data_IF_979224375094
#
_entry.id   IF_979224375094
#
_cell.length_a   1.000
_cell.length_b   1.000
_cell.length_c   1.000
_cell.angle_alpha   90.00
_cell.angle_beta   90.00
_cell.angle_gamma   90.00
#
_symmetry.space_group_name_H-M   'P 1'
#
loop_
_entity.id
_entity.type
_entity.pdbx_description
1 polymer ?
#
# COMPACT_ATOMS: atom_id res chain seq x y z
N UNK A 1 -15.01 24.45 -1.97
CA UNK A 1 -15.29 23.05 -1.78
C UNK A 1 -13.95 22.86 -0.83
N UNK A 2 -14.02 21.81 0.22
CA UNK A 2 -13.04 21.61 1.40
C UNK A 2 -12.93 20.23 1.16
N UNK A 3 -10.86 20.02 1.52
CA UNK A 3 -10.85 18.40 1.32
C UNK A 3 -11.33 17.32 2.11
N UNK A 4 -12.30 17.95 2.72
CA UNK A 4 -12.78 16.60 3.67
C UNK A 4 -14.00 16.83 2.80
N UNK A 5 -14.90 17.35 2.73
CA UNK A 5 -16.35 17.38 2.01
C UNK A 5 -15.43 16.12 0.36
N UNK A 6 -14.48 16.18 -0.12
CA UNK A 6 -14.16 15.98 -1.49
C UNK A 6 -14.09 14.51 -0.81
N UNK A 7 -13.29 14.36 -0.04
CA UNK A 7 -13.14 12.79 0.68
C UNK A 7 -14.69 12.02 1.10
N UNK A 8 -15.25 12.44 1.91
CA UNK A 8 -16.68 12.27 2.33
C UNK A 8 -17.88 11.82 0.95
N UNK A 9 -17.60 12.94 0.20
CA UNK A 9 -18.70 12.57 -0.76
C UNK A 9 -18.39 11.65 -1.96
N UNK A 10 -16.82 11.22 -2.11
CA UNK A 10 -16.47 10.57 -2.86
C UNK A 10 -16.41 9.46 -2.51
N UNK A 11 -16.01 8.72 -1.10
CA UNK A 11 -16.61 7.49 -0.57
C UNK A 11 -17.92 6.99 -0.35
N UNK A 12 -18.94 8.28 -0.30
CA UNK A 12 -20.00 7.59 -0.56
C UNK A 12 -20.38 7.19 -2.01
N UNK A 13 -19.78 7.83 -3.16
CA UNK A 13 -20.06 7.40 -4.52
C UNK A 13 -19.62 6.05 -4.95
N UNK A 14 -18.24 5.76 -3.99
CA UNK A 14 -17.61 4.68 -4.49
C UNK A 14 -18.13 3.32 -3.66
N UNK A 15 -18.92 3.26 -2.59
CA UNK A 15 -19.80 2.48 -1.98
C UNK A 15 -21.01 1.83 -2.62
N UNK A 16 -21.42 2.76 -4.24
CA UNK A 16 -22.41 2.60 -5.04
C UNK A 16 -21.74 1.59 -5.72
N UNK A 17 -22.64 0.46 -6.54
CA UNK A 17 -22.71 -0.81 -7.64
C UNK A 17 -22.71 -0.18 -8.76
N UNK A 18 -22.74 1.29 -8.88
CA UNK A 18 -22.83 2.11 -10.70
C UNK A 18 -21.59 2.49 -11.20
N UNK A 19 -21.03 1.57 -11.89
CA UNK A 19 -20.00 2.33 -12.45
C UNK A 19 -19.70 3.58 -12.83
N UNK A 20 -21.02 4.66 -13.34
CA UNK A 20 -21.06 6.18 -12.96
C UNK A 20 -20.88 6.58 -11.86
N UNK A 21 -21.34 5.91 -10.78
CA UNK A 21 -20.84 6.89 -9.43
C UNK A 21 -19.62 6.06 -8.89
N UNK A 22 -18.74 5.36 -9.14
CA UNK A 22 -17.67 4.76 -9.08
C UNK A 22 -16.67 5.99 -9.66
N UNK A 23 -16.98 5.99 -11.20
CA UNK A 23 -15.75 7.08 -12.03
C UNK A 23 -16.29 8.55 -11.20
N UNK A 24 -18.14 9.05 -10.49
CA UNK A 24 -17.80 9.85 -10.46
C UNK A 24 -17.19 10.44 -9.06
N UNK A 25 -17.30 9.41 -8.09
CA UNK A 25 -16.74 8.90 -6.83
C UNK A 25 -14.87 9.38 -7.10
N UNK A 26 -14.44 9.01 -7.76
CA UNK A 26 -12.87 8.58 -8.62
C UNK A 26 -12.30 10.00 -8.67
N UNK A 27 -13.25 10.42 -9.52
CA UNK A 27 -13.03 12.30 -9.90
C UNK A 27 -13.03 12.99 -8.25
N UNK A 28 -14.03 13.00 -7.50
CA UNK A 28 -13.89 13.52 -6.56
C UNK A 28 -12.27 13.23 -5.26
N UNK A 29 -12.11 11.50 -5.61
CA UNK A 29 -10.84 11.64 -5.02
C UNK A 29 -9.89 12.35 -5.07
N UNK A 30 -9.63 12.48 -6.59
CA UNK A 30 -8.76 12.50 -7.18
C UNK A 30 -8.28 14.20 -7.09
N UNK A 31 -9.84 14.73 -7.24
CA UNK A 31 -9.58 15.97 -6.70
C UNK A 31 -9.26 16.17 -5.25
N UNK A 32 -9.34 15.69 -4.23
CA UNK A 32 -8.96 15.83 -3.31
C UNK A 32 -7.37 15.05 -2.66
N UNK A 33 -7.40 14.37 -3.65
CA UNK A 33 -5.26 14.64 -4.10
C UNK A 33 -4.75 15.51 -3.99
N UNK A 34 -5.35 16.39 -5.09
CA UNK A 34 -4.92 17.58 -5.76
C UNK A 34 -4.69 18.75 -4.83
N UNK A 35 -5.56 19.15 -4.01
CA UNK A 35 -5.56 19.89 -2.64
C UNK A 35 -4.24 19.57 -1.61
N UNK A 36 -4.40 18.14 -1.48
CA UNK A 36 -3.32 18.11 -0.38
C UNK A 36 -4.20 17.43 0.98
N UNK A 37 -3.32 16.87 1.85
CA UNK A 37 -3.41 16.68 3.25
C UNK A 37 -2.08 16.72 3.68
N UNK A 38 -2.17 17.33 5.13
CA UNK A 38 -0.98 17.18 5.84
C UNK A 38 -0.98 15.49 6.52
N UNK A 39 -1.91 15.07 6.53
CA UNK A 39 -2.65 13.78 7.09
C UNK A 39 -1.88 12.80 5.89
N UNK A 40 -0.67 12.18 6.00
CA UNK A 40 -0.23 11.14 5.15
C UNK A 40 -0.78 9.52 5.22
N UNK A 41 -1.47 9.63 5.74
CA UNK A 41 -2.54 8.47 6.44
C UNK A 41 -3.64 8.47 5.92
N UNK A 42 -4.19 9.57 5.48
CA UNK A 42 -5.44 10.02 4.79
C UNK A 42 -5.52 9.82 3.26
N UNK A 43 -4.16 10.14 3.19
CA UNK A 43 -3.66 10.69 1.78
C UNK A 43 -3.30 9.05 1.17
N UNK A 44 -2.76 8.05 1.90
CA UNK A 44 -2.78 6.48 1.57
C UNK A 44 -4.01 5.71 1.08
N UNK A 45 -4.97 5.94 2.49
CA UNK A 45 -6.17 5.02 2.72
C UNK A 45 -6.90 6.30 0.87
N UNK A 46 -6.70 6.91 1.06
CA UNK A 46 -7.07 7.70 -0.51
C UNK A 46 -7.25 7.16 -1.69
N UNK A 47 -5.15 6.64 -1.97
CA UNK A 47 -4.72 6.30 -2.98
C UNK A 47 -5.34 4.49 -3.24
N UNK A 48 -5.84 4.16 -2.34
CA UNK A 48 -6.22 2.87 -1.45
C UNK A 48 -7.25 2.37 -2.25
N UNK A 49 -8.13 3.78 -1.87
CA UNK A 49 -10.02 3.27 -2.79
C UNK A 49 -9.90 3.52 -3.67
N UNK A 50 -8.90 4.79 -4.04
CA UNK A 50 -8.60 5.21 -5.63
C UNK A 50 -8.45 3.54 -6.64
N UNK A 51 -7.08 3.37 -6.14
CA UNK A 51 -6.73 1.94 -6.76
C UNK A 51 -7.94 1.11 -6.76
N UNK A 52 -8.30 0.63 -5.75
CA UNK A 52 -9.85 -0.54 -5.93
C UNK A 52 -10.85 0.06 -6.89
N UNK A 53 -10.82 1.48 -6.75
CA UNK A 53 -12.03 1.88 -7.80
C UNK A 53 -12.00 1.63 -9.33
N UNK A 54 -10.54 2.04 -9.47
CA UNK A 54 -10.02 1.74 -10.44
C UNK A 54 -10.05 -0.13 -11.09
N UNK A 55 -9.56 -0.79 -10.37
CA UNK A 55 -10.01 -2.14 -10.39
C UNK A 55 -11.12 -2.75 -10.71
N UNK A 56 -12.00 -2.09 -10.29
CA UNK A 56 -13.01 -2.56 -10.19
C UNK A 56 -13.61 -1.87 -11.71
N UNK A 57 -13.28 -0.77 -11.91
CA UNK A 57 -13.19 -0.61 -13.54
C UNK A 57 -12.83 -0.94 -14.26
N UNK A 58 -11.79 -2.03 -14.06
CA UNK A 58 -11.00 -2.71 -15.18
C UNK A 58 -10.12 -2.21 -15.54
N UNK A 59 -9.64 -0.86 -15.52
CA UNK A 59 -8.41 0.04 -15.65
C UNK A 59 -7.30 -0.24 -14.77
N UNK A 60 -6.37 -1.43 -15.48
CA UNK A 60 -5.64 -1.80 -14.28
C UNK A 60 -4.22 -1.07 -14.86
N UNK A 61 -3.80 -0.25 -15.41
CA UNK A 61 -2.84 0.78 -15.41
C UNK A 61 -2.64 1.61 -14.34
N UNK A 62 -4.17 2.88 -14.16
CA UNK A 62 -4.15 3.22 -13.39
C UNK A 62 -4.90 2.90 -11.65
N UNK A 63 -4.75 1.38 -11.72
CA UNK A 63 -4.99 0.95 -10.46
C UNK A 63 -3.40 0.54 -9.83
N UNK A 64 -2.69 0.24 -10.85
CA UNK A 64 -1.28 0.07 -10.25
C UNK A 64 -0.87 1.55 -9.99
N UNK A 65 -1.09 2.29 -10.58
CA UNK A 65 -0.02 3.63 -10.35
C UNK A 65 -0.61 3.81 -8.86
N UNK A 66 -2.05 3.89 -8.42
CA UNK A 66 -2.50 4.18 -6.80
C UNK A 66 -1.94 3.50 -6.02
N UNK A 67 -1.76 1.85 -6.27
CA UNK A 67 -1.25 0.56 -5.32
C UNK A 67 0.25 0.86 -5.24
N UNK A 68 0.86 1.53 -6.12
CA UNK A 68 2.14 1.42 -5.87
C UNK A 68 3.04 2.90 -4.92
N UNK A 69 1.77 3.95 -5.09
CA UNK A 69 1.28 5.27 -4.19
C UNK A 69 1.27 4.85 -2.85
N UNK A 70 0.40 3.98 -2.90
CA UNK A 70 -0.35 3.76 -0.97
C UNK A 70 0.79 2.64 -0.92
N UNK A 71 1.26 1.89 -1.59
CA UNK A 71 2.28 0.97 -1.08
C UNK A 71 3.53 1.62 -0.31
N UNK A 72 4.17 2.53 -1.61
CA UNK A 72 5.13 4.10 -0.76
C UNK A 72 4.87 4.00 0.65
N UNK A 73 3.86 5.20 0.63
CA UNK A 73 3.25 5.81 2.15
C UNK A 73 3.11 4.43 2.68
N UNK A 74 2.43 3.58 2.67
CA UNK A 74 1.91 2.57 3.64
C UNK A 74 3.22 1.66 3.87
N UNK A 75 4.80 1.76 3.82
CA UNK A 75 5.25 0.89 3.99
C UNK A 75 6.12 1.60 5.33
N UNK A 76 5.94 3.03 5.07
CA UNK A 76 6.16 4.08 6.84
C UNK A 76 5.50 4.27 7.82
N UNK A 77 4.18 3.26 7.50
CA UNK A 77 3.10 2.81 8.31
C UNK A 77 3.18 1.35 9.44
N UNK A 78 2.22 1.36 9.30
CA UNK A 78 1.77 0.28 10.67
C UNK A 78 2.22 -1.17 9.62
N UNK A 79 2.18 -2.45 10.09
CA UNK A 79 2.44 -3.77 9.51
C UNK A 79 0.99 -4.35 9.31
N UNK A 80 -0.30 -3.80 9.14
CA UNK A 80 -0.98 -4.62 8.43
C UNK A 80 -1.46 -3.81 7.24
N UNK A 81 -1.10 -2.28 7.35
CA UNK A 81 -1.64 -1.62 6.22
C UNK A 81 -0.03 -1.89 4.91
N UNK A 82 0.87 -2.16 5.58
CA UNK A 82 1.71 -2.91 4.72
C UNK A 82 1.71 -4.07 3.91
N UNK A 83 1.09 -4.87 4.07
CA UNK A 83 0.80 -6.39 4.40
C UNK A 83 -0.35 -6.29 3.38
N UNK A 84 -1.79 -5.28 3.57
CA UNK A 84 -2.54 -5.20 2.91
C UNK A 84 -2.02 -4.77 1.34
N UNK A 85 -1.47 -4.00 1.41
CA UNK A 85 -0.96 -3.05 0.14
C UNK A 85 0.01 -3.52 -1.18
N UNK A 86 0.41 -4.44 0.13
CA UNK A 86 1.29 -5.23 -0.59
C UNK A 86 0.76 -6.70 -1.63
N UNK A 87 -0.29 -7.23 -0.97
CA UNK A 87 -1.07 -8.23 -1.30
C UNK A 87 -1.52 -8.06 -2.43
N UNK A 88 -2.31 -6.58 -2.70
CA UNK A 88 -3.01 -5.63 -3.89
C UNK A 88 -2.24 -5.76 -5.04
N UNK A 89 -0.80 -5.52 -4.99
CA UNK A 89 0.22 -5.39 -6.02
C UNK A 89 0.67 -6.55 -6.34
N UNK A 90 0.84 -7.35 -5.54
CA UNK A 90 1.02 -9.13 -6.42
C UNK A 90 -0.62 -9.50 -7.08
N UNK A 91 -1.59 -9.25 -6.75
CA UNK A 91 -2.81 -9.54 -7.89
C UNK A 91 -2.88 -8.77 -8.95
N UNK A 92 -2.06 -7.84 -8.76
CA UNK A 92 -2.31 -6.72 -9.80
C UNK A 92 -1.38 -7.05 -11.23
N UNK A 93 0.17 -7.54 -9.82
CA UNK A 93 1.28 -7.81 -11.10
C UNK A 93 0.60 -9.13 -11.65
N UNK A 94 -0.33 -10.18 -11.13
CA UNK A 94 -0.89 -11.57 -11.79
C UNK A 94 -1.69 -11.02 -12.81
N UNK A 95 -2.71 -9.93 -12.69
CA UNK A 95 -3.35 -9.69 -13.92
C UNK A 95 -2.89 -9.31 -14.88
N UNK A 96 -1.83 -8.23 -14.54
CA UNK A 96 -1.20 -7.88 -16.10
C UNK A 96 0.14 -8.86 -16.69
N UNK A 97 0.30 -10.01 -15.49
CA UNK A 97 1.17 -10.68 -15.94
C UNK A 97 2.88 -9.82 -15.76
N UNK A 98 2.69 -9.06 -14.49
CA UNK A 98 3.63 -7.97 -14.85
C UNK A 98 4.92 -8.83 -13.06
N UNK A 99 5.75 -9.53 -13.97
CA UNK A 99 6.45 -10.55 -12.91
C UNK A 99 7.42 -8.98 -12.07
N UNK A 100 7.73 -8.32 -12.67
CA UNK A 100 8.54 -7.54 -12.09
C UNK A 100 7.69 -6.85 -10.16
N UNK A 101 6.18 -6.27 -10.96
CA UNK A 101 5.23 -6.11 -9.96
C UNK A 101 5.09 -6.62 -9.27
N UNK A 102 5.11 -8.34 -9.38
CA UNK A 102 4.73 -9.03 -8.20
C UNK A 102 5.47 -9.27 -7.25
N UNK A 103 7.17 -9.17 -8.11
CA UNK A 103 8.26 -8.99 -7.30
C UNK A 103 8.68 -7.79 -5.87
N UNK A 104 8.03 -6.60 -6.32
CA UNK A 104 7.83 -5.79 -5.94
C UNK A 104 6.75 -6.24 -4.91
N UNK A 105 5.93 -6.90 -4.46
CA UNK A 105 4.56 -7.50 -3.57
C UNK A 105 5.49 -7.76 -2.54
N UNK A 106 5.95 -8.92 -2.87
CA UNK A 106 6.45 -10.00 -2.33
C UNK A 106 7.40 -9.27 -1.38
N UNK A 107 8.53 -8.70 -2.26
CA UNK A 107 9.65 -7.63 -1.22
C UNK A 107 9.03 -7.39 -0.19
N UNK A 108 7.80 -6.21 -0.58
CA UNK A 108 7.58 -5.60 0.68
C UNK A 108 6.57 -5.93 1.59
N UNK A 109 5.92 -7.50 1.70
CA UNK A 109 5.34 -8.40 2.51
C UNK A 109 7.05 -8.48 3.25
N UNK A 110 7.35 -9.22 2.73
CA UNK A 110 8.87 -9.71 3.31
C UNK A 110 9.36 -8.83 4.39
N UNK A 111 9.65 -7.42 3.70
CA UNK A 111 9.86 -6.10 4.58
C UNK A 111 9.00 -5.92 5.77
N UNK A 112 7.58 -5.66 5.87
CA UNK A 112 6.69 -6.26 6.89
C UNK A 112 6.76 -6.55 7.92
N UNK A 113 6.89 -7.88 7.33
CA UNK A 113 6.88 -9.10 8.75
C UNK A 113 8.09 -8.69 9.28
N UNK A 114 9.64 -8.34 8.46
CA UNK A 114 10.87 -7.88 9.29
C UNK A 114 10.77 -7.11 9.77
N UNK A 115 10.41 -6.14 9.66
CA UNK A 115 9.56 -5.15 10.80
C UNK A 115 8.87 -4.91 12.16
N UNK A 116 7.81 -5.97 12.03
CA UNK A 116 7.21 -6.42 13.04
C UNK A 116 7.66 -7.57 13.84
N UNK A 117 8.61 -8.08 13.21
CA UNK A 117 9.77 -9.09 14.48
C UNK A 117 10.44 -8.35 14.99
N UNK A 118 11.26 -7.18 14.20
CA UNK A 118 12.12 -5.86 14.63
C UNK A 118 11.71 -5.70 15.93
N UNK A 119 10.45 -4.71 15.75
CA UNK A 119 9.24 -4.17 16.88
C UNK A 119 8.90 -4.94 18.15
N UNK A 120 8.89 -6.54 17.72
CA UNK A 120 8.89 -7.52 18.68
C UNK A 120 10.23 -7.85 19.98
N UNK A 121 11.64 -7.70 19.19
CA UNK A 121 12.32 -8.18 19.96
C UNK A 121 12.24 -6.70 21.06
N UNK A 122 12.40 -5.93 20.59
CA UNK A 122 12.15 -4.95 21.88
C UNK A 122 11.39 -5.09 23.00
N UNK A 123 10.12 -5.81 23.16
CA UNK A 123 9.48 -6.23 23.48
C UNK A 123 9.71 -8.11 24.43
N UNK A 124 10.37 -7.87 25.70
CA UNK A 124 10.74 -8.86 26.66
C UNK A 124 12.12 -9.96 26.16
N UNK A 125 12.97 -9.66 25.52
CA UNK A 125 14.03 -10.33 25.60
C UNK A 125 14.35 -11.35 26.76
N UNK A 126 13.96 -12.17 27.10
CA UNK A 126 14.45 -12.98 27.92
C UNK A 126 15.95 -14.40 27.35
N UNK A 127 15.75 -14.60 26.05
CA UNK A 127 16.50 -15.27 25.51
C UNK A 127 17.39 -14.83 23.87
N UNK A 128 18.15 -14.89 23.48
CA UNK A 128 19.00 -13.59 22.69
C UNK A 128 19.40 -14.35 21.30
N UNK A 129 18.55 -15.44 21.59
CA UNK A 129 18.55 -16.66 20.10
C UNK A 129 17.97 -15.73 19.27
N UNK A 130 16.46 -14.93 19.27
CA UNK A 130 15.95 -14.80 18.43
C UNK A 130 16.38 -13.01 17.72
N UNK A 131 17.46 -12.73 18.54
CA UNK A 131 18.08 -11.07 18.06
C UNK A 131 19.36 -11.80 16.77
N UNK A 132 19.75 -12.54 17.20
CA UNK A 132 21.00 -13.06 15.88
C UNK A 132 20.66 -13.81 14.57
N UNK A 133 19.15 -14.13 14.66
CA UNK A 133 18.42 -14.41 13.51
C UNK A 133 17.90 -13.54 12.65
N UNK A 134 17.48 -12.29 13.47
CA UNK A 134 16.70 -11.11 13.11
C UNK A 134 17.89 -10.84 12.39
N UNK A 135 19.00 -10.31 12.95
CA UNK A 135 20.01 -9.76 12.42
C UNK A 135 20.07 -10.25 11.65
N UNK A 136 20.29 -11.24 11.51
CA UNK A 136 20.57 -12.60 10.37
C UNK A 136 19.86 -12.25 9.05
N UNK A 137 18.73 -12.23 9.22
CA UNK A 137 17.62 -11.98 7.65
C UNK A 137 17.83 -10.90 7.54
N UNK A 138 17.91 -9.63 8.09
CA UNK A 138 17.97 -8.14 7.89
C UNK A 138 19.14 -7.74 7.38
N UNK A 139 20.79 -8.82 7.58
CA UNK A 139 21.39 -8.37 6.51
C UNK A 139 21.73 -8.87 5.08
N UNK A 140 20.86 -10.22 5.11
CA UNK A 140 20.29 -10.53 3.76
C UNK A 140 19.39 -9.84 2.78
N UNK A 141 18.87 -9.59 3.65
CA UNK A 141 17.57 -8.26 3.38
C UNK A 141 18.18 -7.13 2.28
N UNK A 142 19.28 -6.54 3.20
CA UNK A 142 19.72 -5.19 2.43
C UNK A 142 20.69 -5.84 1.64
N UNK A 143 21.45 -7.01 1.79
CA UNK A 143 22.85 -6.96 0.58
C UNK A 143 21.14 -7.25 -0.67
N UNK A 144 20.68 -7.95 -0.67
CA UNK A 144 19.29 -8.55 -1.62
C UNK A 144 18.77 -6.94 -2.25
N UNK A 145 18.09 -6.23 -1.43
CA UNK A 145 17.95 -4.19 -1.75
C UNK A 145 19.21 -3.65 -2.77
N UNK A 146 20.13 -3.66 -2.68
CA UNK A 146 21.28 -3.27 -3.62
C UNK A 146 21.36 -4.11 -4.66
N UNK A 147 21.22 -5.55 -4.65
CA UNK A 147 21.46 -5.68 -6.06
C UNK A 147 20.82 -5.52 -7.00
N UNK A 148 19.87 -5.14 -6.81
CA UNK A 148 18.51 -4.57 -7.80
C UNK A 148 18.74 -3.16 -8.80
N UNK A 149 20.12 -2.53 -8.19
CA UNK A 149 20.32 -1.22 -8.53
C UNK A 149 21.31 -1.83 -9.98
#
# INVERSE_FOLDING_TARGET
>A
MTFNKLVLDGRRALNDSSKEMIKHGVLLLERALLIGSEDEQLIADINSELGSAYFSLHDFEQAKNFFINDLTTSKLLDFNSSIYCAGRVIILGARLNDDVLKAKGYYNCGFAYLQDALTCSEADDSDGTSHLYNQYIREQLQKSVFSFK
#
